data_IF_441091278580
#
_entry.id   IF_441091278580
#
_cell.length_a   1.000
_cell.length_b   1.000
_cell.length_c   1.000
_cell.angle_alpha   90.00
_cell.angle_beta   90.00
_cell.angle_gamma   90.00
#
_symmetry.space_group_name_H-M   'P 1'
#
loop_
_entity.id
_entity.type
_entity.pdbx_description
1 polymer ?
#
# COMPACT_ATOMS: atom_id res chain seq x y z
N UNK A 1 -11.01 -3.22 -5.28
CA UNK A 1 -11.09 -2.14 -5.34
C UNK A 1 -9.11 -2.03 -5.99
N UNK A 2 -8.85 -1.47 -7.47
CA UNK A 2 -7.77 -1.11 -7.54
C UNK A 2 -7.44 0.30 -7.44
N UNK A 3 -5.93 0.48 -7.05
CA UNK A 3 -5.38 1.88 -7.20
C UNK A 3 -4.32 1.95 -7.33
N UNK A 4 -3.80 3.00 -8.36
CA UNK A 4 -2.66 2.89 -8.86
C UNK A 4 -1.48 3.80 -8.76
N UNK A 5 -0.36 4.18 -8.59
CA UNK A 5 0.40 5.06 -7.91
C UNK A 5 1.58 5.67 -9.04
N UNK A 6 1.34 5.46 -10.32
CA UNK A 6 2.34 4.54 -11.07
C UNK A 6 2.45 6.37 -12.07
N UNK A 7 2.19 7.01 -11.84
CA UNK A 7 1.52 8.52 -12.47
C UNK A 7 1.86 9.69 -10.82
N UNK A 8 1.91 9.30 -9.94
CA UNK A 8 2.00 9.90 -8.65
C UNK A 8 3.29 10.56 -7.84
N UNK A 9 3.30 11.82 -7.40
CA UNK A 9 4.22 12.18 -7.18
C UNK A 9 4.28 12.43 -5.75
N UNK A 10 4.89 11.95 -5.16
CA UNK A 10 4.69 11.95 -3.74
C UNK A 10 5.51 13.48 -2.92
N UNK A 11 4.97 14.05 -2.66
CA UNK A 11 5.21 15.59 -2.20
C UNK A 11 6.44 15.34 -0.90
N UNK A 12 7.53 16.11 -1.25
CA UNK A 12 9.04 15.61 -0.51
C UNK A 12 9.23 14.09 -0.37
N UNK A 13 8.84 13.27 -1.55
CA UNK A 13 9.14 12.04 -1.17
C UNK A 13 8.09 11.36 -0.05
N UNK A 14 7.26 12.00 0.52
CA UNK A 14 6.57 10.81 1.73
C UNK A 14 4.65 11.28 1.30
N UNK A 15 4.38 10.10 0.92
CA UNK A 15 3.00 9.56 1.07
C UNK A 15 1.97 9.67 1.81
N UNK A 16 0.66 9.17 2.23
CA UNK A 16 -0.14 8.83 3.50
C UNK A 16 -1.44 8.15 2.52
N UNK A 17 -1.57 6.57 2.43
CA UNK A 17 -2.98 6.58 2.03
C UNK A 17 -3.53 5.92 3.12
N UNK A 18 -4.78 6.48 3.33
CA UNK A 18 -5.93 5.71 4.32
C UNK A 18 -6.73 4.82 3.75
N UNK A 19 -6.57 3.80 4.35
CA UNK A 19 -7.79 2.78 3.61
C UNK A 19 -8.65 2.24 5.17
N UNK A 20 -9.98 2.49 4.88
CA UNK A 20 -10.90 2.02 5.52
C UNK A 20 -11.92 1.07 4.75
N UNK A 21 -11.91 -0.05 5.52
CA UNK A 21 -11.94 -1.09 4.67
C UNK A 21 -12.88 -2.51 5.29
N UNK A 22 -14.07 -2.63 5.13
CA UNK A 22 -15.11 -3.80 5.80
C UNK A 22 -15.58 -4.89 4.65
N UNK A 23 -15.25 -5.93 4.80
CA UNK A 23 -16.01 -7.17 3.87
C UNK A 23 -15.54 -7.07 2.29
N UNK A 24 -14.17 -6.18 1.94
CA UNK A 24 -13.79 -5.91 0.56
C UNK A 24 -12.42 -6.04 0.48
N UNK A 25 -11.69 -6.80 -0.71
CA UNK A 25 -10.72 -6.65 -1.00
C UNK A 25 -9.91 -5.31 -1.60
N UNK A 26 -8.57 -4.91 -1.58
CA UNK A 26 -8.12 -3.13 -2.27
C UNK A 26 -6.44 -4.24 -2.40
N UNK A 27 -6.17 -4.03 -3.82
CA UNK A 27 -5.30 -4.31 -4.49
C UNK A 27 -4.33 -2.66 -4.44
N UNK A 28 -3.09 -2.39 -4.09
CA UNK A 28 -2.33 -1.05 -4.25
C UNK A 28 -1.36 -1.11 -5.16
N UNK A 29 -1.37 -1.04 -6.83
CA UNK A 29 0.32 -1.01 -7.59
C UNK A 29 0.58 -0.37 -7.05
N UNK A 30 1.56 0.10 -6.90
CA UNK A 30 2.92 0.62 -6.08
C UNK A 30 4.43 0.85 -6.73
N UNK A 31 4.51 1.66 -7.88
CA UNK A 31 5.93 1.63 -8.15
C UNK A 31 7.13 1.05 -7.36
N UNK A 32 7.59 0.21 -8.33
CA UNK A 32 9.12 -0.85 -7.09
C UNK A 32 9.97 -0.03 -6.51
N UNK A 33 10.46 1.17 -6.76
CA UNK A 33 10.72 2.46 -6.71
C UNK A 33 10.87 2.91 -4.92
N UNK A 34 9.46 2.59 -4.52
CA UNK A 34 9.20 3.15 -3.29
C UNK A 34 8.90 2.43 -2.18
N UNK A 35 9.54 2.59 -0.98
CA UNK A 35 9.29 2.12 0.31
C UNK A 35 7.83 2.11 0.44
N UNK A 36 7.20 1.31 1.49
CA UNK A 36 6.08 0.90 1.95
C UNK A 36 6.27 0.59 3.13
N UNK A 37 5.37 1.33 4.08
CA UNK A 37 5.64 1.44 5.34
C UNK A 37 4.01 1.20 5.88
N UNK A 38 3.57 0.03 6.08
CA UNK A 38 2.14 -0.84 6.61
C UNK A 38 1.92 -0.20 7.92
N UNK A 39 1.32 0.26 8.77
CA UNK A 39 0.81 1.10 9.78
C UNK A 39 -0.78 0.79 9.60
N UNK A 40 -1.40 -0.07 9.15
CA UNK A 40 -2.71 -0.14 8.93
C UNK A 40 -3.29 -1.46 10.11
N UNK A 41 -4.17 -1.02 10.32
CA UNK A 41 -4.63 -2.25 11.84
C UNK A 41 -5.35 -3.25 10.72
N UNK A 42 -4.96 -4.29 10.58
CA UNK A 42 -5.72 -5.10 9.81
C UNK A 42 -6.03 -6.44 10.90
N UNK A 43 -7.16 -7.02 10.57
CA UNK A 43 -8.34 -8.28 11.59
C UNK A 43 -8.79 -9.09 11.17
N UNK A 44 -8.18 -10.43 11.01
CA UNK A 44 -8.92 -11.67 10.45
C UNK A 44 -8.41 -11.68 8.95
N UNK A 45 -6.83 -11.14 8.39
CA UNK A 45 -6.52 -11.44 7.28
C UNK A 45 -5.35 -10.65 7.44
N UNK A 46 -4.10 -11.25 6.39
CA UNK A 46 -2.51 -10.92 6.29
C UNK A 46 -2.48 -10.03 5.16
N UNK A 47 -1.26 -9.24 5.05
CA UNK A 47 -1.15 -8.31 4.18
C UNK A 47 0.01 -9.09 3.22
N UNK A 48 -0.50 -8.98 1.98
CA UNK A 48 0.42 -10.13 0.96
C UNK A 48 1.11 -8.69 -0.49
N UNK A 49 2.28 -8.92 -0.26
CA UNK A 49 3.11 -7.98 -1.16
C UNK A 49 3.56 -9.33 -2.19
N UNK A 50 3.39 -8.70 -3.36
CA UNK A 50 3.66 -9.57 -4.83
C UNK A 50 4.71 -8.48 -4.86
N UNK A 51 6.01 -9.24 -5.87
CA UNK A 51 6.97 -8.76 -6.66
C UNK A 51 8.69 -8.27 -5.05
N UNK A 52 9.25 -7.70 -5.71
CA UNK A 52 10.68 -7.17 -4.96
C UNK A 52 10.69 -5.83 -5.04
N UNK A 53 10.63 -5.20 -4.38
CA UNK A 53 11.05 -3.85 -3.74
C UNK A 53 12.31 -3.96 -4.21
N UNK A 54 12.46 -2.95 -4.68
CA UNK A 54 14.19 -2.62 -5.35
C UNK A 54 14.85 -1.18 -4.24
N UNK A 55 14.32 -0.99 -3.26
CA UNK A 55 14.53 -0.31 -1.96
C UNK A 55 15.25 0.85 -2.34
N UNK A 56 15.57 1.68 -3.55
CA UNK A 56 16.58 2.53 -3.59
C UNK A 56 15.61 4.08 -3.69
N UNK A 57 14.59 4.13 -3.64
CA UNK A 57 14.33 5.66 -3.51
C UNK A 57 14.13 6.35 -1.93
N UNK A 58 13.56 7.88 -2.05
CA UNK A 58 13.63 8.14 -0.91
C UNK A 58 11.99 8.57 -0.90
N UNK A 59 11.02 7.91 -1.62
CA UNK A 59 10.14 8.19 -1.92
C UNK A 59 9.40 6.57 -0.84
N UNK A 60 8.51 7.43 0.18
CA UNK A 60 7.85 6.14 1.48
C UNK A 60 6.17 6.33 1.54
N UNK A 61 5.90 5.55 1.27
CA UNK A 61 4.12 5.57 1.50
C UNK A 61 3.50 4.85 2.58
N UNK A 62 3.41 5.26 3.52
CA UNK A 62 2.75 4.79 4.57
C UNK A 62 1.38 4.84 4.76
N UNK A 63 0.65 3.15 4.66
CA UNK A 63 -0.58 3.16 4.59
C UNK A 63 -1.14 2.93 6.35
N UNK A 64 -2.21 3.55 6.60
CA UNK A 64 -2.93 3.71 7.31
C UNK A 64 -4.28 3.49 7.20
N UNK A 65 -4.99 2.81 8.41
CA UNK A 65 -6.51 2.74 8.68
C UNK A 65 -6.49 1.41 9.22
N UNK A 66 -7.87 0.67 8.75
CA UNK A 66 -8.43 -0.46 9.04
C UNK A 66 -8.79 -1.73 8.30
N UNK A 67 -8.43 -2.09 7.91
CA UNK A 67 -8.83 -3.55 7.43
C UNK A 67 -9.59 -4.97 8.08
N UNK A 68 -10.59 -5.04 8.30
CA UNK A 68 -11.94 -6.12 8.96
C UNK A 68 -12.25 -7.22 7.61
N UNK A 69 -12.02 -8.45 7.97
CA UNK A 69 -12.79 -9.24 6.84
C UNK A 69 -12.33 -8.77 5.20
N UNK A 70 -11.45 -8.23 4.93
CA UNK A 70 -10.66 -7.58 3.85
C UNK A 70 -9.51 -7.86 3.40
N UNK A 71 -9.00 -8.41 2.25
CA UNK A 71 -7.83 -8.37 1.86
C UNK A 71 -6.99 -7.22 1.28
N UNK A 72 -5.66 -6.86 1.95
CA UNK A 72 -4.61 -5.84 1.32
C UNK A 72 -3.36 -6.29 0.72
N UNK A 73 -3.75 -6.02 -0.62
CA UNK A 73 -2.72 -6.60 -1.53
C UNK A 73 -2.18 -5.46 -2.28
N UNK A 74 -0.83 -5.72 -1.77
CA UNK A 74 0.34 -4.73 -2.07
C UNK A 74 1.29 -5.41 -3.66
N UNK A 75 1.13 -4.85 -4.58
CA UNK A 75 1.65 -5.22 -6.24
C UNK A 75 2.27 -4.09 -6.79
N UNK A 76 3.33 -4.64 -6.59
CA UNK A 76 4.86 -3.74 -6.88
C UNK A 76 5.05 -3.49 -8.59
N UNK A 77 5.12 -2.26 -9.22
CA UNK A 77 5.07 -2.31 -10.51
C UNK A 77 6.11 -1.58 -11.16
#
# INVERSE_FOLDING_TARGET
MEVYFDNEKLNNGRGIVRIDVLFCGVELYIPKTWIVENRANTSFVGVYEKNRDMGNSDNILTIVGSASFAGVEIVYI
#
